data_IF_993659719664
#
_entry.id   IF_993659719664
#
_cell.length_a   1.000
_cell.length_b   1.000
_cell.length_c   1.000
_cell.angle_alpha   90.00
_cell.angle_beta   90.00
_cell.angle_gamma   90.00
#
_symmetry.space_group_name_H-M   'P 1'
#
loop_
_entity.id
_entity.type
_entity.pdbx_description
1 polymer ?
#
# COMPACT_ATOMS: atom_id res chain seq x y z
N UNK A 1 -8.98 -6.73 7.37
CA UNK A 1 -8.42 -5.91 5.66
C UNK A 1 -8.29 -4.86 6.24
N UNK A 2 -8.57 -3.83 6.82
CA UNK A 2 -8.56 -2.22 6.48
C UNK A 2 -6.74 -1.47 6.94
N UNK A 3 -6.16 -2.17 8.07
CA UNK A 3 -5.12 -2.28 8.71
C UNK A 3 -4.21 -1.78 7.04
N UNK A 4 -4.06 -2.62 6.25
CA UNK A 4 -3.14 -2.54 5.16
C UNK A 4 -3.72 -1.35 3.77
N UNK A 5 -5.18 -1.28 3.85
CA UNK A 5 -5.17 -0.73 3.21
C UNK A 5 -4.73 1.11 3.63
N UNK A 6 -5.37 1.37 5.07
CA UNK A 6 -4.73 2.65 6.01
C UNK A 6 -3.38 2.30 5.90
N UNK A 7 -2.75 1.57 5.74
CA UNK A 7 -1.37 1.80 5.57
C UNK A 7 -0.66 2.23 4.74
N UNK A 8 -1.30 1.67 3.08
CA UNK A 8 -1.33 2.50 1.92
C UNK A 8 -1.33 4.01 2.13
N UNK A 9 -2.44 4.68 2.70
CA UNK A 9 -2.98 5.58 2.35
C UNK A 9 -2.18 6.47 3.49
N UNK A 10 -1.68 6.47 4.26
CA UNK A 10 -0.93 6.81 4.94
C UNK A 10 0.43 7.23 4.75
N UNK A 11 0.87 5.86 4.26
CA UNK A 11 2.55 5.87 3.43
C UNK A 11 2.88 6.83 1.89
N UNK A 12 1.37 7.25 1.66
CA UNK A 12 1.28 7.74 0.11
C UNK A 12 1.19 8.94 1.05
N UNK A 13 0.41 9.65 1.80
CA UNK A 13 0.29 11.06 1.80
C UNK A 13 1.52 11.50 3.21
N UNK A 14 2.42 10.14 3.76
CA UNK A 14 3.62 11.05 4.57
C UNK A 14 4.68 11.41 3.10
N UNK A 15 4.47 10.35 2.07
CA UNK A 15 5.22 11.10 1.35
C UNK A 15 5.02 12.35 0.27
N UNK A 16 3.78 12.88 0.85
CA UNK A 16 3.21 13.85 -0.23
C UNK A 16 2.72 13.53 -1.48
N UNK A 17 2.66 12.14 -1.83
CA UNK A 17 1.68 11.47 -3.01
C UNK A 17 0.33 12.04 -3.32
N UNK A 18 -0.21 11.97 -4.12
CA UNK A 18 -1.72 11.77 -4.47
C UNK A 18 -1.78 10.60 -5.08
N UNK A 19 -2.90 10.03 -5.29
CA UNK A 19 -3.44 8.91 -5.51
C UNK A 19 -2.87 8.48 -7.27
N UNK A 20 -3.30 9.89 -7.75
CA UNK A 20 -2.48 9.81 -9.04
C UNK A 20 -1.24 9.70 -9.58
N UNK A 21 0.06 10.40 -8.85
CA UNK A 21 0.78 10.10 -8.64
C UNK A 21 1.63 8.58 -8.39
N UNK A 22 0.99 7.92 -7.69
CA UNK A 22 0.93 6.47 -7.36
C UNK A 22 0.92 6.30 -8.74
N UNK A 23 -0.47 5.78 -9.08
CA UNK A 23 -0.97 5.53 -10.04
C UNK A 23 -0.33 5.65 -11.09
N UNK A 24 0.47 6.70 -11.41
CA UNK A 24 1.34 6.85 -12.53
C UNK A 24 2.50 5.87 -12.74
N UNK A 25 3.35 6.08 -11.58
CA UNK A 25 4.36 5.39 -10.59
C UNK A 25 4.80 3.91 -11.05
N UNK A 26 3.44 3.31 -10.92
CA UNK A 26 2.96 1.55 -10.62
C UNK A 26 2.58 1.30 -12.10
N UNK A 27 2.11 2.33 -13.24
CA UNK A 27 1.35 2.41 -14.38
C UNK A 27 0.14 1.51 -14.21
N UNK A 28 -0.39 1.58 -13.41
CA UNK A 28 -1.65 1.32 -12.91
C UNK A 28 -3.27 2.43 -13.15
N UNK A 29 -4.06 2.03 -13.19
CA UNK A 29 -5.05 3.23 -12.48
C UNK A 29 -5.66 3.71 -11.26
N UNK A 30 -5.94 5.40 -11.85
CA UNK A 30 -5.97 5.89 -10.18
C UNK A 30 -7.15 5.13 -9.48
N UNK A 31 -8.39 4.43 -10.13
CA UNK A 31 -9.26 3.62 -9.38
C UNK A 31 -8.39 2.51 -8.52
N UNK A 32 -7.53 2.27 -9.29
CA UNK A 32 -6.88 0.55 -8.53
C UNK A 32 -6.39 1.50 -7.28
N UNK A 33 -5.74 2.20 -7.28
CA UNK A 33 -4.86 2.60 -6.36
C UNK A 33 -5.91 3.29 -4.95
N UNK A 34 -7.08 4.10 -5.70
CA UNK A 34 -8.06 4.18 -4.39
C UNK A 34 -8.90 2.72 -4.02
N UNK A 35 -9.16 2.08 -4.65
CA UNK A 35 -9.97 0.16 -4.52
C UNK A 35 -9.14 -0.06 -3.20
N UNK A 36 -7.38 -0.42 -3.61
CA UNK A 36 -6.69 -0.75 -2.45
C UNK A 36 -6.63 0.20 -1.19
N UNK A 37 -6.39 1.43 -1.24
CA UNK A 37 -6.85 2.05 0.08
C UNK A 37 -8.23 2.37 0.36
N UNK A 38 -9.23 2.20 -0.23
CA UNK A 38 -10.40 1.42 0.64
C UNK A 38 -10.40 0.19 0.83
N UNK A 39 -9.31 -0.47 0.70
CA UNK A 39 -9.84 -2.36 1.44
C UNK A 39 -10.66 -3.46 0.14
N UNK A 40 -11.00 -2.66 -0.88
CA UNK A 40 -12.11 -2.94 -1.66
C UNK A 40 -11.39 -3.56 -2.84
N UNK A 41 -10.17 -3.70 -3.23
CA UNK A 41 -9.46 -4.54 -3.40
C UNK A 41 -7.81 -5.10 -3.31
N UNK A 42 -7.07 -5.66 -3.53
CA UNK A 42 -5.59 -6.24 -2.83
C UNK A 42 -4.29 -6.41 -4.29
N UNK A 43 -3.64 -5.36 -3.92
CA UNK A 43 -2.49 -5.66 -5.09
C UNK A 43 -2.34 -7.18 -5.16
N UNK A 44 -1.54 -7.40 -6.25
CA UNK A 44 -1.00 -8.17 -6.36
C UNK A 44 0.76 -8.32 -5.64
N UNK A 45 1.28 -9.59 -5.83
CA UNK A 45 2.81 -9.80 -4.60
C UNK A 45 3.76 -8.55 -5.95
N UNK A 46 3.68 -9.19 -6.69
CA UNK A 46 4.41 -7.96 -7.87
C UNK A 46 4.25 -6.50 -7.64
N UNK A 47 3.03 -6.22 -7.68
CA UNK A 47 2.62 -4.38 -7.27
C UNK A 47 3.01 -4.00 -5.89
N UNK A 48 2.89 -5.26 -5.11
CA UNK A 48 3.59 -5.05 -3.39
C UNK A 48 4.76 -4.53 -3.33
N UNK A 49 5.47 -5.65 -4.09
CA UNK A 49 7.23 -4.80 -4.24
C UNK A 49 7.35 -3.22 -4.62
N UNK A 50 6.84 -3.49 -5.87
CA UNK A 50 6.69 -1.98 -6.88
C UNK A 50 6.40 -0.87 -5.35
N UNK A 51 5.05 -1.21 -4.79
CA UNK A 51 4.73 -0.09 -3.34
C UNK A 51 6.12 0.00 -2.62
N UNK A 52 6.42 -1.44 -2.13
CA UNK A 52 7.93 -1.06 -1.30
C UNK A 52 9.29 -0.37 -1.37
N UNK A 53 9.08 -0.29 -2.84
CA UNK A 53 9.93 0.58 -3.77
C UNK A 53 9.90 1.99 -3.65
N UNK A 54 8.34 2.20 -4.22
CA UNK A 54 7.92 3.35 -4.09
C UNK A 54 7.77 4.63 -2.68
N UNK A 55 7.64 3.41 -1.93
CA UNK A 55 7.36 4.40 -0.61
C UNK A 55 8.78 4.41 0.58
N UNK A 56 10.27 3.49 0.00
CA UNK A 56 11.09 3.33 0.58
C UNK A 56 11.16 2.42 1.97
N UNK A 57 10.16 1.73 1.35
CA UNK A 57 10.15 1.04 3.04
C UNK A 57 11.66 -0.05 3.58
N UNK A 58 11.63 -0.11 5.12
CA UNK A 58 12.47 -1.25 4.90
C UNK A 58 12.45 -2.10 5.26
N UNK A 59 12.98 -3.31 5.59
CA UNK A 59 12.70 -4.73 6.01
C UNK A 59 12.14 -4.70 7.21
N UNK A 60 12.35 -3.65 8.22
CA UNK A 60 12.00 -3.73 9.22
C UNK A 60 9.91 -3.27 9.32
N UNK A 61 10.19 -1.75 8.42
CA UNK A 61 9.19 -1.77 8.13
C UNK A 61 7.99 -2.94 7.90
N UNK A 62 8.71 -3.58 6.82
CA UNK A 62 8.10 -4.58 5.69
C UNK A 62 7.48 -5.44 7.23
N UNK A 63 8.27 -6.36 7.79
CA UNK A 63 7.48 -6.87 8.77
C UNK A 63 7.08 -6.73 9.87
N UNK A 64 7.19 -5.68 10.57
CA UNK A 64 6.15 -4.76 11.20
C UNK A 64 4.79 -4.84 10.33
N UNK A 65 4.77 -4.67 9.39
CA UNK A 65 3.04 -4.56 8.82
C UNK A 65 3.00 -5.40 8.20
N UNK A 66 3.76 -7.03 8.31
CA UNK A 66 2.75 -7.99 7.72
C UNK A 66 2.59 -8.64 9.27
N UNK A 67 3.14 -8.56 10.58
CA UNK A 67 2.82 -8.65 11.64
C UNK A 67 1.50 -8.43 12.41
N UNK A 68 1.10 -7.04 12.41
CA UNK A 68 0.14 -6.08 12.49
C UNK A 68 -0.89 -7.04 11.71
N UNK A 69 -0.89 -6.87 10.34
CA UNK A 69 -2.07 -7.23 9.45
C UNK A 69 -2.49 -8.75 9.57
N UNK A 70 -1.47 -9.80 10.01
CA UNK A 70 -1.53 -10.85 10.44
C UNK A 70 -2.54 -11.35 11.49
N UNK A 71 -1.97 -10.48 12.47
CA UNK A 71 -2.65 -10.86 14.10
C UNK A 71 -4.56 -10.26 13.95
N UNK A 72 -4.57 -9.02 13.22
CA UNK A 72 -6.30 -8.73 12.83
C UNK A 72 -7.01 -10.65 11.83
N UNK A 73 -6.60 -11.52 12.22
CA UNK A 73 -7.21 -12.75 11.68
C UNK A 73 -7.54 -13.69 12.95
N UNK A 74 -7.44 -13.42 13.86
CA UNK A 74 -7.99 -13.84 14.96
C UNK A 74 -9.30 -12.97 15.27
#
# INVERSE_FOLDING_TARGET
MMEFARWLRQKREKNGYTQTFVAKQLHISRQGVSKWENGNARPSYEMLHKIFCLYQCTEQEIKVLFDKVGENKK
#
